data_IF_286643207252
#
_entry.id   IF_286643207252
#
_cell.length_a   1.000
_cell.length_b   1.000
_cell.length_c   1.000
_cell.angle_alpha   90.00
_cell.angle_beta   90.00
_cell.angle_gamma   90.00
#
_symmetry.space_group_name_H-M   'P 1'
#
loop_
_entity.id
_entity.type
_entity.pdbx_description
1 polymer ?
#
# COMPACT_ATOMS: atom_id res chain seq x y z
N UNK A 1 -3.24 -9.33 9.47
CA UNK A 1 -2.92 -9.61 10.66
C UNK A 1 -1.57 -9.38 11.40
N UNK A 2 -1.11 -9.32 12.53
CA UNK A 2 0.31 -9.42 13.10
C UNK A 2 0.17 -10.78 14.00
N UNK A 3 1.49 -10.95 14.53
CA UNK A 3 1.40 -12.50 14.98
C UNK A 3 3.12 -12.71 15.46
N UNK A 4 3.10 -12.73 16.42
CA UNK A 4 4.27 -13.20 17.31
C UNK A 4 5.03 -14.16 16.54
N UNK A 5 6.67 -13.73 16.40
CA UNK A 5 7.09 -14.60 15.13
C UNK A 5 7.44 -15.73 15.88
N UNK A 6 7.69 -16.33 17.07
CA UNK A 6 8.28 -17.49 18.04
C UNK A 6 7.28 -18.07 18.22
N UNK A 7 5.80 -17.56 18.34
CA UNK A 7 4.70 -18.42 19.13
C UNK A 7 3.50 -18.48 18.58
N UNK A 8 3.54 -17.99 17.16
CA UNK A 8 2.69 -17.32 16.30
C UNK A 8 1.28 -16.62 17.15
N UNK A 9 1.26 -16.26 18.35
CA UNK A 9 0.29 -15.75 18.72
C UNK A 9 -0.11 -14.01 18.20
N UNK A 10 -1.44 -14.12 17.85
CA UNK A 10 -2.10 -13.39 17.51
C UNK A 10 -2.01 -11.70 18.56
N UNK A 11 -0.95 -10.90 17.85
CA UNK A 11 -0.99 -9.46 18.37
C UNK A 11 -2.01 -8.80 18.36
N UNK A 12 -2.01 -8.24 16.65
CA UNK A 12 -3.36 -7.75 16.76
C UNK A 12 -3.90 -8.17 14.94
N UNK A 13 -5.28 -7.64 14.95
CA UNK A 13 -5.77 -7.52 13.27
C UNK A 13 -6.51 -6.38 12.88
N UNK A 14 -6.54 -5.90 11.85
CA UNK A 14 -6.78 -4.71 11.35
C UNK A 14 -7.85 -5.25 10.30
N UNK A 15 -9.37 -4.77 10.02
CA UNK A 15 -10.36 -5.10 9.25
C UNK A 15 -9.85 -3.96 7.77
N UNK A 16 -9.90 -4.46 6.82
CA UNK A 16 -10.09 -3.82 5.41
C UNK A 16 -11.37 -4.09 4.95
N UNK A 17 -11.60 -2.47 4.24
CA UNK A 17 -12.71 -2.70 3.16
C UNK A 17 -12.73 -4.21 2.39
N UNK A 18 -11.97 -4.29 1.40
CA UNK A 18 -11.65 -5.29 0.38
C UNK A 18 -10.38 -6.49 1.04
N UNK A 19 -10.72 -7.49 0.00
CA UNK A 19 -9.03 -8.50 0.03
C UNK A 19 -8.03 -7.73 -0.08
N UNK A 20 -7.23 -8.17 0.46
CA UNK A 20 -5.81 -7.96 0.58
C UNK A 20 -4.93 -8.87 -0.44
N UNK A 21 -4.64 -8.58 -1.62
CA UNK A 21 -3.80 -9.22 -2.52
C UNK A 21 -1.95 -8.64 -2.31
N UNK A 22 -2.05 -7.96 -1.86
CA UNK A 22 -0.73 -7.70 -1.84
C UNK A 22 0.77 -7.85 -0.51
N UNK A 23 1.53 -8.50 -0.68
CA UNK A 23 2.35 -8.23 0.53
C UNK A 23 2.46 -7.08 1.34
N UNK A 24 2.16 -7.15 2.72
CA UNK A 24 2.78 -6.03 3.36
C UNK A 24 4.08 -5.69 3.37
N UNK A 25 4.45 -3.95 3.52
CA UNK A 25 6.12 -3.75 3.72
C UNK A 25 6.39 -2.95 5.51
N UNK A 26 7.18 -3.04 5.59
CA UNK A 26 7.54 -2.84 6.79
C UNK A 26 8.27 -1.35 6.65
N UNK A 27 8.49 -0.39 7.51
CA UNK A 27 9.29 0.52 7.47
C UNK A 27 10.92 0.52 8.19
N UNK A 28 11.64 1.21 7.77
CA UNK A 28 12.69 0.60 8.16
C UNK A 28 13.55 1.05 9.84
N UNK A 29 12.38 1.83 10.46
CA UNK A 29 12.46 2.12 11.45
C UNK A 29 11.94 1.40 12.35
N UNK A 30 10.63 0.07 11.87
CA UNK A 30 10.06 -0.39 12.46
C UNK A 30 9.04 -0.02 12.87
N UNK A 31 8.28 1.04 12.82
CA UNK A 31 7.63 1.68 13.53
C UNK A 31 6.07 1.90 12.51
N UNK A 32 5.90 1.17 10.97
CA UNK A 32 4.83 1.19 10.27
C UNK A 32 5.17 0.34 9.36
N UNK A 33 3.46 -0.70 9.20
CA UNK A 33 3.39 -1.35 8.09
C UNK A 33 2.54 -0.91 7.02
N UNK A 34 2.46 -1.24 5.95
CA UNK A 34 1.99 -0.88 4.76
C UNK A 34 1.16 -2.10 4.17
N UNK A 35 0.19 -2.17 3.57
CA UNK A 35 -0.52 -2.98 3.26
C UNK A 35 -1.98 -1.92 2.24
N UNK A 36 -1.56 -2.88 1.03
CA UNK A 36 -2.74 -2.27 0.25
C UNK A 36 -3.84 -3.29 -0.34
N UNK A 37 -4.84 -3.14 -0.27
CA UNK A 37 -6.37 -4.02 -0.94
C UNK A 37 -6.79 -3.94 -2.68
N UNK A 38 -7.49 -4.71 -2.87
CA UNK A 38 -7.90 -5.03 -4.20
C UNK A 38 -8.63 -3.95 -4.92
N UNK A 39 -8.91 -2.68 -3.52
CA UNK A 39 -10.44 -1.49 -3.95
C UNK A 39 -9.16 -0.60 -4.22
N UNK A 40 -7.62 -0.55 -4.33
CA UNK A 40 -6.72 0.32 -4.42
C UNK A 40 -6.97 1.22 -3.21
N UNK A 41 -7.05 0.97 -1.85
CA UNK A 41 -7.13 0.94 -1.23
C UNK A 41 -5.69 0.97 -0.71
N UNK A 42 -4.93 1.93 0.16
CA UNK A 42 -3.35 1.87 0.71
C UNK A 42 -3.42 2.48 2.31
N UNK A 43 -2.89 0.86 3.11
CA UNK A 43 -2.75 1.33 4.24
C UNK A 43 -1.59 1.81 4.97
N UNK A 44 -1.77 2.71 6.03
CA UNK A 44 -0.15 2.80 7.04
C UNK A 44 -0.91 2.27 8.81
N UNK A 45 0.05 1.52 8.98
CA UNK A 45 -1.04 0.84 10.18
C UNK A 45 0.63 0.51 11.48
N UNK A 46 0.05 1.22 12.20
CA UNK A 46 1.39 1.26 13.65
C UNK A 46 1.50 -0.17 13.86
N UNK A 47 3.42 -0.63 14.25
CA UNK A 47 3.23 -2.05 14.17
C UNK A 47 3.03 -2.51 15.08
N UNK A 48 3.16 -2.21 16.66
CA UNK A 48 2.91 -2.30 18.17
C UNK A 48 1.48 -2.32 17.87
N UNK A 49 0.47 -1.86 17.67
CA UNK A 49 -1.11 -1.82 17.84
C UNK A 49 -2.08 -2.31 16.44
N UNK A 50 -1.84 -2.02 15.58
CA UNK A 50 -2.12 -1.90 14.32
C UNK A 50 -3.07 -0.81 14.21
N UNK A 51 -2.92 0.26 14.76
CA UNK A 51 -3.96 1.52 14.93
C UNK A 51 -3.35 2.22 13.57
N UNK A 52 -4.80 2.37 12.22
CA UNK A 52 -4.06 3.02 11.09
C UNK A 52 -3.83 4.48 11.41
N UNK A 53 -2.40 5.00 11.00
CA UNK A 53 -1.93 6.17 10.71
C UNK A 53 -2.73 6.99 10.14
N UNK A 54 -2.79 6.27 8.59
CA UNK A 54 -3.11 7.38 7.44
C UNK A 54 -3.61 6.19 6.26
N UNK A 55 -4.71 5.90 5.73
CA UNK A 55 -4.98 5.70 4.48
C UNK A 55 -5.22 6.55 3.16
N UNK A 56 -4.88 5.91 1.83
CA UNK A 56 -5.02 6.36 0.48
C UNK A 56 -5.97 5.45 -0.06
N UNK A 57 -6.78 6.00 -1.12
CA UNK A 57 -7.66 5.27 -2.00
C UNK A 57 -6.92 6.05 -3.46
N UNK A 58 -7.08 5.19 -4.43
CA UNK A 58 -6.68 6.01 -5.58
C UNK A 58 -7.68 6.40 -6.16
N UNK A 59 -7.71 6.90 -7.43
CA UNK A 59 -9.27 7.16 -7.70
C UNK A 59 -9.52 6.54 -8.93
N UNK A 60 -10.79 6.32 -9.38
CA UNK A 60 -11.43 5.38 -9.56
C UNK A 60 -10.41 5.42 -11.43
N UNK A 61 -10.44 6.29 -12.04
CA UNK A 61 -9.54 6.89 -13.41
C UNK A 61 -7.98 6.56 -13.37
N UNK A 62 -7.60 6.73 -12.08
CA UNK A 62 -6.16 6.26 -11.97
C UNK A 62 -6.03 4.90 -12.42
N UNK A 63 -6.57 4.04 -11.22
CA UNK A 63 -6.23 2.96 -11.26
C UNK A 63 -7.21 1.68 -11.79
N UNK A 64 -8.77 2.52 -11.23
CA UNK A 64 -9.55 1.54 -11.47
C UNK A 64 -9.74 -0.05 -11.72
N UNK A 65 -8.30 -0.59 -10.44
CA UNK A 65 -7.95 -2.21 -10.62
C UNK A 65 -7.44 -1.97 -9.66
N UNK A 66 -7.36 -3.78 -8.98
CA UNK A 66 -6.61 -3.81 -7.69
C UNK A 66 -4.79 -3.02 -7.18
N UNK A 67 -4.90 -2.75 -6.10
CA UNK A 67 -3.25 -2.64 -6.18
C UNK A 67 -2.61 -4.34 -6.19
N UNK A 68 -1.96 -4.96 -7.26
CA UNK A 68 -1.21 -5.81 -7.65
C UNK A 68 0.15 -6.20 -6.77
N UNK A 69 0.92 -5.18 -6.16
CA UNK A 69 2.16 -5.07 -5.47
C UNK A 69 2.02 -3.47 -4.69
N UNK A 70 3.06 -3.85 -3.84
CA UNK A 70 3.69 -2.90 -2.76
C UNK A 70 4.98 -2.55 -2.77
N UNK A 71 5.72 -1.87 -2.69
CA UNK A 71 7.48 -1.52 -2.56
C UNK A 71 7.43 -0.37 -2.02
N UNK A 72 8.41 -0.33 -0.68
CA UNK A 72 8.68 0.29 0.31
C UNK A 72 10.36 1.16 -0.08
N UNK A 73 10.57 2.13 -0.60
CA UNK A 73 12.15 2.39 -0.84
C UNK A 73 12.80 2.39 0.50
N UNK A 74 14.14 2.12 -0.09
CA UNK A 74 14.97 1.66 1.55
C UNK A 74 15.64 2.50 2.34
N UNK A 75 14.84 4.24 1.96
CA UNK A 75 14.97 4.93 3.05
C UNK A 75 13.49 5.15 3.78
N UNK A 76 12.34 4.54 3.35
CA UNK A 76 11.05 4.43 4.32
C UNK A 76 10.49 5.82 3.87
N UNK A 77 10.78 6.41 3.00
CA UNK A 77 10.20 7.66 2.28
C UNK A 77 9.14 7.62 1.37
N UNK A 78 8.76 6.54 0.85
CA UNK A 78 8.29 6.54 -0.30
C UNK A 78 7.80 5.27 -0.71
N UNK A 79 6.52 5.03 -0.75
CA UNK A 79 5.72 3.84 -1.52
C UNK A 79 5.80 3.77 -2.87
N UNK A 80 5.74 2.66 -3.43
CA UNK A 80 5.71 2.13 -4.80
C UNK A 80 4.53 1.20 -5.33
N UNK A 81 3.00 1.47 -4.53
CA UNK A 81 2.13 0.46 -5.35
C UNK A 81 1.30 0.72 -6.80
N UNK A 82 1.42 -0.44 -7.29
CA UNK A 82 1.34 -1.00 -8.51
C UNK A 82 -0.15 -1.46 -8.66
N UNK A 83 -1.04 -0.90 -9.79
CA UNK A 83 -2.48 -1.00 -9.96
C UNK A 83 -2.52 -1.14 -11.49
N UNK A 84 -3.05 -2.30 -12.17
CA UNK A 84 -3.26 -2.54 -13.22
C UNK A 84 -4.61 -3.36 -13.69
N UNK A 85 -5.47 -2.51 -15.02
CA UNK A 85 -6.44 -3.36 -15.23
C UNK A 85 -5.74 -4.30 -16.44
N UNK A 86 -4.84 -4.06 -17.04
CA UNK A 86 -4.20 -4.47 -18.05
C UNK A 86 -2.55 -4.71 -18.17
N UNK A 87 -2.28 -5.86 -17.60
CA UNK A 87 -0.78 -6.10 -17.96
C UNK A 87 0.59 -5.17 -18.57
N UNK A 88 -0.37 -5.01 -19.90
CA UNK A 88 0.75 -4.61 -20.88
C UNK A 88 0.52 -3.16 -20.27
N UNK A 89 -0.46 -2.22 -19.45
CA UNK A 89 -0.06 -0.78 -19.04
C UNK A 89 -0.37 -0.64 -17.62
N UNK A 90 0.38 -1.11 -16.78
CA UNK A 90 0.27 -0.72 -15.44
C UNK A 90 0.48 0.40 -15.19
N UNK A 91 -0.27 1.41 -14.17
CA UNK A 91 -0.21 2.64 -13.56
C UNK A 91 1.28 1.94 -12.39
N UNK A 92 2.24 2.56 -12.01
CA UNK A 92 2.82 2.90 -11.21
C UNK A 92 2.42 4.32 -10.05
N UNK A 93 2.43 4.16 -9.20
CA UNK A 93 2.41 5.46 -8.28
C UNK A 93 3.40 5.56 -7.59
N UNK A 94 3.87 6.83 -6.80
CA UNK A 94 5.06 7.43 -5.92
C UNK A 94 3.69 7.88 -4.51
N UNK A 95 3.90 7.45 -3.51
CA UNK A 95 3.10 8.15 -2.37
C UNK A 95 3.81 8.07 -1.63
N UNK A 96 3.86 9.19 -0.82
CA UNK A 96 4.82 9.51 0.96
C UNK A 96 4.59 8.75 1.84
N UNK A 97 5.23 8.29 2.07
CA UNK A 97 5.29 6.80 3.27
C UNK A 97 4.60 7.63 4.69
N UNK A 98 5.29 9.02 4.85
CA UNK A 98 4.81 9.63 6.11
C UNK A 98 3.36 10.21 6.13
N UNK A 99 3.14 10.47 4.81
CA UNK A 99 1.59 11.09 4.53
C UNK A 99 0.51 10.38 4.27
N UNK A 100 1.11 9.69 3.11
CA UNK A 100 0.27 8.75 2.26
C UNK A 100 -0.58 9.56 0.89
N UNK A 101 0.45 10.66 0.65
CA UNK A 101 0.15 12.22 0.04
C UNK A 101 0.76 11.26 -1.77
N UNK A 102 -0.02 11.65 -2.78
CA UNK A 102 0.48 11.15 -3.97
C UNK A 102 1.88 11.85 -4.68
N UNK A 103 2.77 11.45 -4.54
CA UNK A 103 4.10 12.32 -4.80
C UNK A 103 3.87 12.44 -6.53
N UNK A 104 3.45 11.56 -7.46
CA UNK A 104 3.74 11.20 -9.20
C UNK A 104 3.12 9.74 -9.12
N UNK A 105 2.87 9.87 -10.35
CA UNK A 105 2.39 7.86 -11.34
C UNK A 105 2.95 8.43 -12.57
N UNK A 106 2.93 7.06 -13.21
CA UNK A 106 3.78 6.98 -14.19
C UNK A 106 2.51 5.78 -14.81
N UNK A 107 2.23 6.04 -16.09
CA UNK A 107 1.54 4.83 -16.95
C UNK A 107 -0.30 5.44 -16.97
N UNK A 108 -0.93 3.89 -17.03
CA UNK A 108 -2.71 4.70 -17.26
C UNK A 108 -3.04 4.90 -18.38
N UNK A 109 -4.51 5.25 -18.83
CA UNK A 109 -5.03 5.25 -19.55
C UNK A 109 -5.15 7.19 -19.34
N UNK A 110 -4.38 8.15 -20.59
CA UNK A 110 -4.25 9.47 -20.52
C UNK A 110 -3.41 10.41 -19.67
N UNK A 111 -1.81 9.50 -19.13
CA UNK A 111 -0.65 10.16 -19.01
C UNK A 111 -0.50 10.63 -20.53
N UNK A 112 -0.12 11.98 -20.84
CA UNK A 112 0.19 12.29 -21.93
C UNK A 112 2.09 12.22 -22.03
N UNK A 113 2.63 12.16 -23.06
CA UNK A 113 4.12 11.30 -23.26
C UNK A 113 4.68 13.01 -22.32
#
# INVERSE_FOLDING_TARGET
YAVDASTGAKRWSFKTPSTIATSPAVSPDDLTVYTASTDSSLFALDTATGAKRWSFQAAPLECGAPFTSLALSPKGDTLYPVCSTDIVKPTLLAVDAATGHQKWRLGGAGAAA
#
